data_IF_822896421091
#
_entry.id   IF_822896421091
#
_cell.length_a   1.000
_cell.length_b   1.000
_cell.length_c   1.000
_cell.angle_alpha   90.00
_cell.angle_beta   90.00
_cell.angle_gamma   90.00
#
_symmetry.space_group_name_H-M   'P 1'
#
loop_
_entity.id
_entity.type
_entity.pdbx_description
1 polymer ?
#
# COMPACT_ATOMS: atom_id res chain seq x y z
N UNK A 1 -12.96 5.99 -36.93
CA UNK A 1 -13.53 7.47 -35.89
C UNK A 1 -11.89 7.42 -35.23
N UNK A 2 -11.19 8.29 -36.08
CA UNK A 2 -10.36 9.01 -35.16
C UNK A 2 -10.19 9.52 -34.43
N UNK A 3 -10.01 9.37 -32.96
CA UNK A 3 -10.08 10.40 -31.61
C UNK A 3 -8.73 10.82 -31.55
N UNK A 4 -8.45 12.20 -31.40
CA UNK A 4 -7.40 13.47 -31.57
C UNK A 4 -6.73 13.23 -29.98
N UNK A 5 -5.17 13.22 -30.20
CA UNK A 5 -4.68 13.45 -28.55
C UNK A 5 -4.84 14.57 -27.83
N UNK A 6 -5.00 15.04 -26.83
CA UNK A 6 -5.12 16.12 -25.43
C UNK A 6 -4.37 16.91 -25.69
N UNK A 7 -4.55 18.50 -25.87
CA UNK A 7 -3.87 19.78 -25.27
C UNK A 7 -3.02 19.47 -24.05
N UNK A 8 -1.70 19.47 -23.76
CA UNK A 8 -1.53 19.58 -22.05
C UNK A 8 -0.51 20.74 -22.30
N UNK A 9 -1.00 21.64 -21.51
CA UNK A 9 -0.86 23.24 -21.25
C UNK A 9 0.26 24.11 -20.89
N UNK A 10 0.08 24.87 -21.61
CA UNK A 10 0.83 26.32 -21.47
C UNK A 10 1.51 27.20 -20.96
N UNK A 11 2.60 26.51 -21.39
CA UNK A 11 4.03 27.89 -20.84
C UNK A 11 4.42 28.80 -22.42
N UNK A 12 3.68 30.20 -21.79
CA UNK A 12 4.51 31.33 -22.95
C UNK A 12 5.87 31.08 -22.97
N UNK A 13 6.65 30.98 -24.06
CA UNK A 13 7.60 30.82 -24.67
C UNK A 13 7.61 32.21 -24.90
N UNK A 14 9.02 33.26 -24.47
CA UNK A 14 9.22 34.48 -24.33
C UNK A 14 9.80 34.51 -26.23
N UNK A 15 9.83 35.58 -26.98
CA UNK A 15 9.77 35.51 -28.28
C UNK A 15 11.33 35.80 -28.13
N UNK A 16 12.54 35.28 -28.87
CA UNK A 16 13.42 35.51 -28.93
C UNK A 16 13.71 36.41 -30.16
N UNK A 17 14.43 37.86 -29.56
CA UNK A 17 15.04 38.56 -31.10
C UNK A 17 15.99 37.97 -32.35
N UNK A 18 14.59 38.07 -33.23
CA UNK A 18 15.45 38.03 -35.05
C UNK A 18 16.66 38.67 -35.03
N UNK A 19 17.49 38.57 -34.71
CA UNK A 19 19.17 39.09 -35.49
C UNK A 19 18.74 38.84 -36.82
N UNK A 20 18.12 39.69 -37.53
CA UNK A 20 18.37 40.24 -39.52
C UNK A 20 19.64 41.13 -39.11
N UNK A 21 20.28 40.43 -40.59
CA UNK A 21 21.10 41.54 -41.73
C UNK A 21 22.61 41.72 -40.95
N UNK A 22 23.92 40.43 -41.03
CA UNK A 22 24.85 40.71 -41.49
C UNK A 22 25.04 40.75 -42.88
N UNK A 23 25.31 41.56 -43.39
CA UNK A 23 25.75 42.24 -45.20
C UNK A 23 27.03 42.01 -45.29
N UNK A 24 27.52 40.92 -45.72
CA UNK A 24 28.82 40.52 -46.56
C UNK A 24 28.85 41.85 -48.12
N UNK A 25 29.49 42.70 -47.77
CA UNK A 25 29.77 43.66 -49.42
C UNK A 25 31.33 43.57 -49.45
N UNK A 26 32.01 42.86 -50.64
CA UNK A 26 33.04 43.02 -50.74
C UNK A 26 33.05 43.93 -51.92
N UNK A 27 33.63 45.57 -51.48
CA UNK A 27 33.59 45.87 -52.73
C UNK A 27 34.91 47.17 -52.52
N UNK A 28 36.05 46.35 -53.49
CA UNK A 28 37.18 47.21 -53.62
C UNK A 28 36.71 47.35 -55.02
N UNK A 29 36.94 48.65 -55.79
CA UNK A 29 37.81 48.92 -56.79
C UNK A 29 38.56 50.03 -56.57
N UNK A 30 39.75 49.70 -57.15
CA UNK A 30 40.68 51.09 -58.12
C UNK A 30 40.86 51.97 -57.66
N UNK A 31 42.17 51.80 -57.24
CA UNK A 31 43.28 53.54 -56.94
C UNK A 31 43.51 54.35 -58.77
N UNK A 32 42.58 54.97 -58.93
CA UNK A 32 43.60 55.85 -60.02
C UNK A 32 44.85 56.43 -59.75
N UNK A 33 46.18 56.55 -60.61
CA UNK A 33 47.09 57.36 -60.19
C UNK A 33 46.65 59.35 -60.54
N UNK A 34 47.21 59.81 -59.53
CA UNK A 34 47.02 61.05 -60.34
C UNK A 34 48.91 61.73 -60.44
N UNK A 35 48.65 62.33 -62.02
CA UNK A 35 50.15 62.92 -62.55
C UNK A 35 51.01 63.76 -62.00
N UNK A 36 52.18 63.83 -62.20
CA UNK A 36 53.21 65.47 -61.19
C UNK A 36 53.10 66.46 -61.94
N UNK A 37 53.31 67.28 -61.46
CA UNK A 37 54.52 68.43 -61.68
C UNK A 37 54.23 69.11 -59.94
N UNK A 38 55.46 70.29 -60.14
CA UNK A 38 56.16 70.11 -59.04
C UNK A 38 56.03 71.59 -58.09
N UNK A 39 56.90 71.40 -56.85
CA UNK A 39 56.62 72.31 -55.71
C UNK A 39 57.95 72.66 -55.64
N UNK A 40 58.66 74.07 -55.52
CA UNK A 40 59.45 74.93 -55.64
C UNK A 40 60.83 74.69 -54.10
N UNK A 41 61.71 74.72 -54.31
CA UNK A 41 63.39 75.15 -53.79
C UNK A 41 63.07 74.49 -52.24
N UNK A 42 63.71 73.73 -51.80
CA UNK A 42 64.20 73.75 -50.19
C UNK A 42 65.54 74.27 -49.92
N UNK A 43 65.29 75.32 -49.14
CA UNK A 43 66.55 75.47 -48.17
C UNK A 43 67.01 74.77 -46.76
N UNK A 44 68.08 73.79 -47.33
CA UNK A 44 68.55 72.82 -46.21
C UNK A 44 69.10 73.51 -45.12
N UNK A 45 67.96 72.88 -44.12
CA UNK A 45 69.05 72.99 -42.37
C UNK A 45 69.96 72.01 -42.13
N UNK A 46 71.04 72.50 -41.62
CA UNK A 46 71.70 71.65 -40.99
C UNK A 46 71.95 70.22 -40.10
N UNK A 47 71.93 69.14 -40.55
CA UNK A 47 71.85 68.00 -39.81
C UNK A 47 72.95 67.47 -38.66
N UNK A 48 71.68 67.77 -37.91
CA UNK A 48 72.30 66.94 -35.92
C UNK A 48 72.55 65.45 -36.14
N UNK A 49 73.70 65.03 -36.41
CA UNK A 49 73.81 63.53 -36.46
C UNK A 49 73.88 63.28 -35.33
N UNK A 50 73.34 63.83 -34.19
CA UNK A 50 73.16 63.02 -32.58
C UNK A 50 72.07 62.82 -32.29
N UNK A 51 71.09 63.69 -32.83
CA UNK A 51 69.83 63.33 -32.87
C UNK A 51 69.23 62.32 -33.87
N UNK A 52 69.69 62.18 -35.01
CA UNK A 52 69.24 60.85 -36.12
C UNK A 52 69.85 59.83 -35.09
N UNK A 53 71.10 59.43 -34.43
CA UNK A 53 71.45 58.36 -33.68
C UNK A 53 70.41 57.78 -32.67
N UNK A 54 69.54 59.41 -32.16
CA UNK A 54 69.13 58.98 -30.87
C UNK A 54 67.84 58.55 -31.53
N UNK A 55 67.39 59.11 -32.30
CA UNK A 55 65.44 58.44 -33.46
C UNK A 55 65.89 57.41 -33.67
N UNK A 56 66.74 56.55 -34.18
CA UNK A 56 67.54 55.56 -34.62
C UNK A 56 67.24 54.26 -33.48
N UNK A 57 67.86 54.39 -32.16
CA UNK A 57 67.96 54.27 -30.93
C UNK A 57 66.33 53.76 -30.39
N UNK A 58 65.88 54.87 -30.41
CA UNK A 58 64.31 54.83 -29.80
C UNK A 58 63.34 53.60 -31.48
N UNK A 59 63.79 53.58 -32.22
CA UNK A 59 62.93 53.66 -33.40
C UNK A 59 63.32 51.80 -33.37
N UNK A 60 64.60 51.42 -32.96
CA UNK A 60 64.86 50.08 -32.08
C UNK A 60 64.34 49.32 -31.24
N UNK A 61 64.13 50.45 -30.14
CA UNK A 61 63.95 49.87 -29.29
C UNK A 61 62.16 49.73 -29.47
N UNK A 62 60.93 50.51 -29.90
CA UNK A 62 59.75 50.67 -30.13
C UNK A 62 59.55 49.48 -31.11
N UNK A 63 60.28 48.76 -32.22
CA UNK A 63 60.27 47.93 -33.18
C UNK A 63 60.70 46.25 -32.28
N UNK A 64 61.09 46.52 -31.17
CA UNK A 64 61.27 45.23 -30.49
C UNK A 64 60.27 45.34 -29.49
N UNK A 65 59.96 46.37 -28.79
CA UNK A 65 58.63 46.16 -27.74
C UNK A 65 57.05 46.04 -28.55
N UNK A 66 57.08 46.38 -29.92
CA UNK A 66 56.07 45.78 -30.88
C UNK A 66 56.49 44.66 -31.44
N UNK A 67 57.08 44.01 -31.70
CA UNK A 67 57.65 42.90 -31.77
C UNK A 67 57.21 41.54 -30.58
N UNK A 68 57.42 42.50 -29.36
CA UNK A 68 57.31 41.63 -28.10
C UNK A 68 56.21 40.96 -27.51
N UNK A 69 55.06 42.69 -28.02
CA UNK A 69 53.65 42.45 -27.92
C UNK A 69 52.72 42.54 -28.84
N UNK A 70 53.27 41.89 -30.13
CA UNK A 70 52.97 41.00 -30.96
C UNK A 70 52.90 39.18 -30.72
N UNK A 71 54.40 39.11 -30.27
CA UNK A 71 54.36 37.65 -30.06
C UNK A 71 53.78 36.99 -28.59
N UNK A 72 53.71 38.04 -27.77
CA UNK A 72 53.22 37.73 -26.57
C UNK A 72 51.32 37.60 -27.35
N UNK A 73 50.73 38.23 -27.68
CA UNK A 73 49.63 38.53 -28.17
C UNK A 73 49.15 37.11 -29.00
N UNK A 74 50.44 36.98 -29.66
CA UNK A 74 50.34 35.30 -30.38
C UNK A 74 49.87 34.20 -29.96
N UNK A 75 51.00 34.26 -29.10
CA UNK A 75 50.78 33.25 -27.98
C UNK A 75 49.46 32.86 -26.97
N UNK A 76 48.68 33.77 -26.30
CA UNK A 76 47.41 34.19 -26.08
C UNK A 76 46.77 33.92 -26.37
N UNK A 77 46.58 34.40 -28.00
CA UNK A 77 45.46 33.85 -28.57
C UNK A 77 45.47 31.94 -28.79
N UNK A 78 46.64 31.64 -29.35
CA UNK A 78 47.02 30.29 -29.08
C UNK A 78 46.30 29.09 -28.33
N UNK A 79 46.85 30.34 -26.76
CA UNK A 79 46.71 29.47 -25.46
C UNK A 79 45.39 29.32 -25.05
N UNK A 80 44.40 30.61 -25.88
CA UNK A 80 42.93 30.92 -25.68
C UNK A 80 41.98 29.75 -26.69
N UNK A 81 42.40 29.65 -27.92
CA UNK A 81 42.02 28.28 -28.57
C UNK A 81 42.44 27.15 -27.99
N UNK A 82 43.32 27.20 -27.86
CA UNK A 82 43.84 25.54 -26.88
C UNK A 82 42.88 25.09 -25.79
N UNK A 83 43.31 26.52 -25.09
CA UNK A 83 41.73 25.99 -23.92
C UNK A 83 40.07 26.14 -24.45
N UNK A 84 39.65 26.79 -25.54
CA UNK A 84 38.54 26.75 -26.16
C UNK A 84 38.12 25.57 -26.39
N UNK A 85 39.36 25.16 -27.22
CA UNK A 85 39.28 23.45 -28.12
C UNK A 85 39.53 22.42 -26.80
N UNK A 86 39.69 22.18 -25.90
CA UNK A 86 39.46 21.50 -24.53
C UNK A 86 38.23 21.41 -23.80
N UNK A 87 37.70 22.76 -23.53
CA UNK A 87 36.56 22.78 -23.18
C UNK A 87 35.26 22.71 -23.99
N UNK A 88 35.82 22.55 -25.30
CA UNK A 88 34.67 21.97 -26.75
C UNK A 88 35.05 20.41 -26.84
N UNK A 89 35.70 19.76 -26.19
CA UNK A 89 36.05 18.62 -25.91
C UNK A 89 34.93 18.09 -24.93
N UNK A 90 35.81 18.27 -23.74
CA UNK A 90 34.44 18.31 -22.24
C UNK A 90 33.55 18.36 -22.24
N UNK A 91 32.97 19.92 -22.94
CA UNK A 91 31.19 19.66 -23.48
C UNK A 91 30.86 18.95 -24.35
N UNK A 92 31.31 17.99 -25.30
CA UNK A 92 30.74 16.82 -26.13
C UNK A 92 30.47 15.60 -25.43
N UNK A 93 32.09 15.55 -24.57
CA UNK A 93 31.93 14.24 -23.40
C UNK A 93 31.13 14.17 -22.55
N UNK A 94 30.73 15.51 -21.59
CA UNK A 94 29.86 15.36 -20.98
C UNK A 94 27.92 15.59 -21.97
N UNK A 95 28.02 15.68 -23.17
CA UNK A 95 26.68 15.79 -23.41
C UNK A 95 26.65 14.63 -23.72
N UNK A 96 27.79 13.84 -24.40
CA UNK A 96 27.66 12.19 -25.14
C UNK A 96 27.08 10.99 -23.64
N UNK A 97 27.77 11.36 -22.61
CA UNK A 97 27.26 10.53 -21.37
C UNK A 97 25.98 10.82 -20.75
N UNK A 98 25.66 12.30 -21.56
CA UNK A 98 24.16 12.54 -20.40
C UNK A 98 23.02 11.59 -21.48
N UNK A 99 23.11 11.95 -22.89
CA UNK A 99 22.81 11.28 -23.71
C UNK A 99 22.80 9.47 -23.30
N UNK A 100 23.95 8.80 -23.17
CA UNK A 100 23.97 7.66 -22.90
C UNK A 100 22.69 7.46 -21.48
N UNK A 101 22.93 7.90 -20.71
CA UNK A 101 22.45 8.12 -19.79
C UNK A 101 20.42 8.37 -19.52
N UNK A 102 20.16 9.34 -20.43
CA UNK A 102 18.90 9.33 -20.81
C UNK A 102 18.35 8.46 -21.45
N UNK A 103 19.07 7.82 -22.62
CA UNK A 103 18.65 6.60 -23.59
C UNK A 103 18.63 5.16 -22.20
N UNK A 104 19.69 4.83 -21.39
CA UNK A 104 19.64 3.73 -20.95
C UNK A 104 18.39 3.93 -19.48
N UNK A 105 17.88 5.10 -19.01
CA UNK A 105 17.15 5.51 -18.04
C UNK A 105 15.89 5.29 -19.20
N UNK A 106 15.51 5.13 -20.41
CA UNK A 106 14.23 5.53 -21.05
C UNK A 106 14.11 3.92 -21.25
N UNK A 107 14.85 3.02 -21.74
CA UNK A 107 15.12 1.70 -22.17
C UNK A 107 14.61 0.84 -20.58
N UNK A 108 15.27 1.19 -19.19
CA UNK A 108 14.88 0.78 -17.73
C UNK A 108 13.32 0.87 -18.01
N UNK A 109 12.80 2.39 -18.34
CA UNK A 109 11.14 2.85 -17.37
C UNK A 109 10.61 2.18 -18.89
N UNK A 110 10.83 2.12 -19.96
CA UNK A 110 9.88 0.77 -20.90
C UNK A 110 10.21 -0.29 -20.57
N UNK A 111 11.19 -0.96 -19.76
CA UNK A 111 11.40 -2.37 -19.66
C UNK A 111 10.41 -2.44 -18.62
N UNK A 112 10.21 -1.62 -17.36
CA UNK A 112 9.07 -1.81 -16.21
C UNK A 112 7.60 -1.69 -16.38
N UNK A 113 7.51 -0.45 -17.98
CA UNK A 113 6.39 -0.55 -18.18
C UNK A 113 5.61 -1.76 -19.07
N UNK A 114 6.42 -2.19 -19.63
CA UNK A 114 6.39 -4.04 -20.13
C UNK A 114 5.98 -4.58 -19.20
N UNK A 115 6.93 -5.53 -18.25
CA UNK A 115 6.84 -6.02 -16.90
C UNK A 115 5.55 -6.18 -16.38
N UNK A 116 4.81 -4.26 -16.07
CA UNK A 116 3.84 -3.76 -15.65
C UNK A 116 3.03 -4.23 -16.41
N UNK A 117 2.49 -4.09 -17.38
CA UNK A 117 1.67 -4.69 -18.47
C UNK A 117 1.57 -6.20 -18.80
N UNK A 118 2.81 -6.43 -18.50
CA UNK A 118 2.54 -8.35 -18.54
C UNK A 118 1.60 -8.61 -17.52
N UNK A 119 2.30 -8.00 -16.31
CA UNK A 119 1.18 -8.65 -15.18
C UNK A 119 -0.09 -7.88 -15.40
N UNK A 120 -0.64 -6.92 -15.55
CA UNK A 120 -1.97 -6.46 -15.85
C UNK A 120 -2.56 -7.66 -16.62
N UNK A 121 -2.36 -8.24 -17.38
CA UNK A 121 -2.86 -8.86 -18.68
C UNK A 121 -2.71 -10.68 -18.21
N UNK A 122 -1.79 -11.16 -17.56
CA UNK A 122 -1.91 -11.45 -16.42
C UNK A 122 -2.72 -11.85 -15.58
N UNK A 123 -2.82 -10.59 -14.73
CA UNK A 123 -4.10 -10.72 -13.79
C UNK A 123 -5.75 -10.73 -14.36
N UNK A 124 -5.45 -9.94 -15.43
CA UNK A 124 -7.08 -9.85 -16.12
C UNK A 124 -7.44 -11.58 -16.79
N UNK A 125 -6.44 -11.82 -17.46
CA UNK A 125 -6.79 -13.04 -18.02
C UNK A 125 -6.87 -14.03 -16.87
N UNK A 126 -6.05 -14.02 -15.67
CA UNK A 126 -6.65 -14.59 -14.46
C UNK A 126 -8.22 -14.42 -13.64
N UNK A 127 -8.42 -13.35 -13.97
CA UNK A 127 -9.55 -12.80 -13.66
C UNK A 127 -10.99 -13.58 -14.58
N UNK A 128 -10.91 -13.40 -16.14
CA UNK A 128 -11.76 -13.53 -17.01
C UNK A 128 -11.71 -15.45 -17.12
N UNK A 129 -10.96 -16.25 -17.06
CA UNK A 129 -11.01 -17.31 -16.55
C UNK A 129 -12.02 -17.63 -15.25
N UNK A 130 -11.31 -16.87 -14.06
CA UNK A 130 -12.13 -17.11 -12.73
C UNK A 130 -13.91 -17.13 -13.14
N UNK A 131 -14.13 -15.82 -14.21
CA UNK A 131 -15.80 -15.69 -14.27
C UNK A 131 -16.14 -16.27 -14.75
N UNK A 132 -15.68 -17.25 -15.88
CA UNK A 132 -15.82 -18.12 -17.27
C UNK A 132 -16.18 -19.62 -16.27
N UNK A 133 -14.90 -19.75 -15.53
CA UNK A 133 -15.31 -21.24 -13.99
C UNK A 133 -16.39 -20.73 -13.33
N UNK A 134 -16.85 -19.78 -12.85
CA UNK A 134 -18.04 -19.37 -12.06
C UNK A 134 -19.12 -19.68 -13.00
N UNK A 135 -19.23 -19.02 -13.88
CA UNK A 135 -20.55 -18.75 -15.04
C UNK A 135 -20.67 -20.64 -15.51
N UNK A 136 -19.79 -21.13 -15.88
CA UNK A 136 -19.56 -22.53 -16.28
C UNK A 136 -20.04 -23.70 -14.92
N UNK A 137 -19.55 -23.02 -13.79
CA UNK A 137 -20.19 -24.05 -12.50
C UNK A 137 -21.48 -23.43 -11.98
N UNK A 138 -22.06 -22.13 -12.36
CA UNK A 138 -23.24 -21.39 -12.46
C UNK A 138 -24.16 -22.30 -13.33
N UNK A 139 -23.96 -22.37 -14.39
CA UNK A 139 -25.16 -22.91 -15.47
C UNK A 139 -25.19 -24.96 -15.74
N UNK A 140 -23.71 -25.27 -14.81
CA UNK A 140 -23.83 -26.62 -14.50
C UNK A 140 -24.47 -27.00 -13.17
N UNK A 141 -24.70 -26.00 -12.46
CA UNK A 141 -25.50 -26.51 -11.24
C UNK A 141 -26.65 -26.26 -11.58
N UNK A 142 -27.18 -25.36 -12.11
CA UNK A 142 -28.67 -24.74 -12.67
C UNK A 142 -29.33 -25.90 -13.74
N UNK A 143 -28.31 -26.61 -14.76
CA UNK A 143 -29.01 -27.46 -15.24
C UNK A 143 -29.02 -28.95 -14.46
N UNK A 144 -28.02 -29.16 -13.11
CA UNK A 144 -28.38 -30.01 -12.57
C UNK A 144 -29.70 -30.01 -11.43
N UNK A 145 -30.20 -28.56 -11.06
CA UNK A 145 -31.29 -28.47 -10.32
C UNK A 145 -32.06 -28.67 -11.17
N UNK A 146 -32.40 -27.98 -12.69
CA UNK A 146 -33.28 -28.90 -13.69
C UNK A 146 -33.81 -29.48 -13.28
N UNK A 147 -32.37 -30.50 -14.67
CA UNK A 147 -32.41 -32.34 -13.99
C UNK A 147 -33.31 -33.06 -12.77
N UNK A 148 -33.14 -32.32 -11.65
CA UNK A 148 -33.52 -32.98 -10.34
C UNK A 148 -34.80 -32.29 -10.16
N UNK A 149 -35.53 -31.34 -10.88
CA UNK A 149 -36.62 -30.98 -10.51
C UNK A 149 -37.68 -31.53 -11.43
N UNK A 150 -37.37 -32.00 -13.01
CA UNK A 150 -38.10 -32.69 -13.92
C UNK A 150 -38.30 -34.08 -13.40
N UNK A 151 -37.31 -34.79 -12.49
CA UNK A 151 -37.12 -36.02 -11.96
C UNK A 151 -37.91 -36.14 -10.62
N UNK A 152 -38.32 -35.10 -10.45
CA UNK A 152 -39.17 -35.08 -9.05
C UNK A 152 -40.46 -34.66 -9.33
N UNK A 153 -40.49 -33.96 -10.46
CA UNK A 153 -42.06 -34.24 -10.73
C UNK A 153 -42.30 -35.12 -11.55
N UNK A 154 -41.85 -35.91 -12.36
CA UNK A 154 -41.72 -37.38 -12.73
C UNK A 154 -42.23 -38.22 -11.78
N UNK A 155 -41.79 -38.16 -10.75
CA UNK A 155 -41.35 -39.01 -9.77
C UNK A 155 -43.18 -38.48 -8.62
N UNK A 156 -43.39 -37.43 -8.56
CA UNK A 156 -44.70 -37.35 -8.23
C UNK A 156 -45.45 -37.70 -8.76
N UNK A 157 -45.31 -37.46 -10.22
CA UNK A 157 -46.67 -38.18 -11.10
C UNK A 157 -47.01 -40.14 -10.77
N UNK A 158 -45.80 -40.30 -11.32
CA UNK A 158 -45.89 -42.12 -10.66
C UNK A 158 -46.45 -41.88 -9.57
N UNK A 159 -46.31 -41.82 -8.36
CA UNK A 159 -46.44 -41.64 -7.13
C UNK A 159 -48.26 -41.30 -7.15
N UNK A 160 -48.71 -40.30 -7.57
CA UNK A 160 -50.38 -40.18 -8.05
C UNK A 160 -51.08 -41.36 -8.71
N UNK A 161 -49.90 -41.79 -9.33
CA UNK A 161 -50.60 -43.02 -10.75
C UNK A 161 -50.41 -43.82 -10.03
N UNK A 162 -49.57 -44.53 -9.31
CA UNK A 162 -49.55 -46.12 -8.47
C UNK A 162 -50.75 -45.78 -6.84
N UNK A 163 -51.10 -44.61 -6.49
CA UNK A 163 -52.22 -44.03 -5.22
C UNK A 163 -53.56 -44.93 -6.06
N UNK A 164 -53.75 -43.43 -7.71
CA UNK A 164 -54.35 -44.29 -7.59
C UNK A 164 -54.90 -45.42 -8.50
N UNK A 165 -54.31 -46.18 -8.80
CA UNK A 165 -54.17 -47.96 -9.15
C UNK A 165 -54.75 -48.92 -7.74
N UNK A 166 -54.05 -47.94 -7.02
CA UNK A 166 -54.00 -49.31 -5.71
C UNK A 166 -55.73 -48.63 -4.77
N UNK A 167 -56.40 -47.43 -4.89
CA UNK A 167 -57.28 -47.15 -4.90
C UNK A 167 -58.58 -47.70 -5.27
N UNK A 168 -58.54 -47.37 -7.66
CA UNK A 168 -59.31 -48.45 -8.00
C UNK A 168 -59.32 -50.04 -7.57
N UNK A 169 -58.32 -50.72 -7.14
CA UNK A 169 -57.99 -52.26 -6.65
C UNK A 169 -58.81 -52.28 -6.01
N UNK A 170 -58.69 -51.74 -4.30
CA UNK A 170 -58.65 -51.58 -3.28
C UNK A 170 -60.31 -51.34 -2.76
N UNK A 171 -60.96 -50.18 -3.94
CA UNK A 171 -62.20 -49.46 -3.17
C UNK A 171 -63.27 -50.34 -3.48
N UNK A 172 -62.97 -51.36 -4.81
CA UNK A 172 -65.02 -52.69 -4.20
C UNK A 172 -64.82 -53.24 -3.64
N UNK A 173 -63.37 -53.53 -3.01
CA UNK A 173 -63.45 -54.69 -1.67
C UNK A 173 -64.20 -53.81 -0.28
N UNK A 174 -63.88 -52.59 -0.44
CA UNK A 174 -64.38 -51.94 0.56
C UNK A 174 -65.65 -51.51 0.83
N UNK A 175 -66.49 -51.76 -0.52
CA UNK A 175 -67.55 -50.74 -1.09
C UNK A 175 -68.62 -52.26 -0.32
N UNK A 176 -67.71 -53.51 -0.30
CA UNK A 176 -69.08 -54.96 -0.99
C UNK A 176 -68.37 -54.94 0.91
N UNK A 177 -67.65 -54.92 1.46
CA UNK A 177 -67.50 -54.83 3.21
C UNK A 177 -68.68 -53.83 3.95
N UNK A 178 -68.94 -52.99 3.00
CA UNK A 178 -69.46 -51.57 3.80
C UNK A 178 -71.11 -52.10 3.07
N UNK A 179 -71.54 -52.74 1.98
CA UNK A 179 -72.88 -52.91 1.50
C UNK A 179 -73.94 -53.56 1.92
N UNK A 180 -74.89 -52.61 2.88
CA UNK A 180 -75.96 -53.10 3.43
C UNK A 180 -77.36 -52.52 2.38
N UNK A 181 -77.94 -53.60 2.61
CA UNK A 181 -79.29 -53.36 1.65
C UNK A 181 -80.25 -52.24 2.70
N UNK A 182 -79.93 -52.74 3.96
CA UNK A 182 -80.90 -51.66 4.63
C UNK A 182 -80.25 -50.48 4.94
N UNK A 183 -78.14 -50.66 4.63
CA UNK A 183 -77.95 -49.16 5.51
C UNK A 183 -76.71 -48.94 4.18
N UNK A 184 -77.51 -48.73 3.06
CA UNK A 184 -76.96 -48.14 2.06
C UNK A 184 -76.23 -46.48 1.83
N UNK A 185 -75.97 -45.96 2.95
CA UNK A 185 -75.19 -44.78 4.30
C UNK A 185 -73.77 -45.45 4.40
N UNK A 186 -74.27 -46.59 4.64
CA UNK A 186 -72.39 -46.82 4.98
C UNK A 186 -71.48 -47.17 4.38
N UNK A 187 -72.06 -47.06 2.51
CA UNK A 187 -71.19 -47.22 1.63
C UNK A 187 -70.53 -45.80 1.74
N UNK A 188 -70.50 -44.39 2.53
CA UNK A 188 -70.11 -43.44 2.48
C UNK A 188 -68.32 -43.86 2.83
N UNK A 189 -68.56 -45.09 3.82
CA UNK A 189 -67.47 -45.03 4.54
C UNK A 189 -66.02 -44.88 4.23
N UNK A 190 -66.25 -45.74 3.12
CA UNK A 190 -64.52 -46.16 2.07
C UNK A 190 -64.33 -45.12 1.82
N UNK A 191 -65.14 -43.92 1.59
CA UNK A 191 -64.57 -42.62 0.63
C UNK A 191 -64.50 -41.77 1.78
N UNK A 192 -65.12 -41.97 2.49
CA UNK A 192 -64.96 -40.86 3.64
C UNK A 192 -63.04 -41.63 4.66
N UNK A 193 -62.76 -42.63 4.70
CA UNK A 193 -61.79 -43.08 4.76
C UNK A 193 -60.53 -42.60 4.01
N UNK A 194 -60.56 -42.80 2.63
CA UNK A 194 -59.84 -41.92 1.32
C UNK A 194 -59.58 -40.90 1.28
N UNK A 195 -60.79 -40.51 1.33
CA UNK A 195 -60.72 -39.14 1.42
C UNK A 195 -60.37 -37.87 2.43
N UNK A 196 -60.70 -38.79 3.27
CA UNK A 196 -59.92 -38.11 5.22
C UNK A 196 -58.35 -38.13 4.66
N UNK A 197 -58.20 -39.43 4.53
CA UNK A 197 -56.87 -40.07 4.08
C UNK A 197 -55.81 -39.07 3.43
N UNK A 198 -56.21 -38.41 1.74
CA UNK A 198 -55.97 -37.60 1.29
C UNK A 198 -56.44 -36.29 1.68
N UNK A 199 -57.25 -35.78 2.33
CA UNK A 199 -57.27 -34.24 2.95
C UNK A 199 -55.83 -34.20 3.65
N UNK A 200 -55.93 -34.91 4.58
CA UNK A 200 -54.46 -35.22 5.29
C UNK A 200 -53.19 -35.12 5.02
N UNK A 201 -53.06 -35.80 3.94
CA UNK A 201 -51.95 -35.99 3.34
C UNK A 201 -51.60 -34.66 2.01
N UNK A 202 -52.53 -33.65 1.47
CA UNK A 202 -52.30 -32.36 1.24
C UNK A 202 -51.90 -31.64 2.50
N UNK A 203 -52.74 -31.50 4.09
CA UNK A 203 -52.51 -31.52 4.69
C UNK A 203 -50.99 -30.89 5.33
N UNK A 204 -50.21 -32.11 5.35
CA UNK A 204 -48.98 -32.38 5.31
C UNK A 204 -47.96 -32.07 4.44
N UNK A 205 -48.44 -31.96 3.34
CA UNK A 205 -47.79 -31.52 1.98
C UNK A 205 -47.66 -29.86 2.31
N UNK A 206 -49.20 -29.35 2.52
CA UNK A 206 -48.96 -28.13 3.21
C UNK A 206 -47.68 -27.61 4.32
N UNK A 207 -48.19 -28.45 5.25
CA UNK A 207 -47.40 -27.68 6.72
C UNK A 207 -45.80 -27.97 6.36
N UNK A 208 -45.40 -28.93 5.44
CA UNK A 208 -44.17 -29.41 4.64
C UNK A 208 -43.73 -27.84 4.06
N UNK A 209 -44.42 -27.35 3.21
CA UNK A 209 -44.06 -25.95 2.08
C UNK A 209 -44.09 -24.82 3.57
N UNK A 210 -44.73 -24.59 4.77
CA UNK A 210 -44.68 -23.13 5.30
C UNK A 210 -43.67 -23.77 6.34
N UNK A 211 -43.23 -25.19 6.68
CA UNK A 211 -42.10 -25.12 7.33
C UNK A 211 -42.86 -25.49 8.74
N UNK A 212 -43.55 -26.33 9.10
CA UNK A 212 -44.27 -26.39 10.26
C UNK A 212 -43.98 -27.51 10.52
N UNK A 213 -44.12 -28.59 11.93
CA UNK A 213 -43.89 -29.82 11.78
C UNK A 213 -44.99 -30.58 11.02
N UNK A 214 -44.58 -31.54 10.33
CA UNK A 214 -45.12 -31.95 9.19
C UNK A 214 -46.18 -33.37 9.86
N UNK A 215 -45.24 -34.09 11.01
CA UNK A 215 -45.12 -35.18 11.45
C UNK A 215 -46.52 -35.61 12.30
N UNK A 216 -46.73 -35.16 12.87
CA UNK A 216 -48.17 -34.95 12.78
C UNK A 216 -49.23 -35.61 11.87
N UNK A 217 -49.74 -34.86 11.04
CA UNK A 217 -50.03 -35.25 9.76
C UNK A 217 -50.16 -36.44 9.23
N UNK A 218 -48.48 -36.54 8.94
CA UNK A 218 -48.17 -38.21 8.40
C UNK A 218 -48.62 -39.43 9.35
N UNK A 219 -48.98 -39.35 10.68
CA UNK A 219 -49.20 -40.01 11.62
C UNK A 219 -50.62 -40.43 11.27
N UNK A 220 -51.61 -39.33 11.37
CA UNK A 220 -52.89 -39.75 10.94
C UNK A 220 -53.26 -40.14 9.57
N UNK A 221 -52.56 -39.80 9.19
CA UNK A 221 -53.00 -40.52 7.19
C UNK A 221 -52.08 -41.76 7.71
N UNK A 222 -51.24 -41.95 8.55
CA UNK A 222 -50.52 -44.01 8.50
C UNK A 222 -51.97 -44.84 9.98
N UNK A 223 -52.28 -43.78 10.19
CA UNK A 223 -53.61 -44.33 10.97
C UNK A 223 -55.01 -44.78 10.35
N UNK A 224 -55.00 -43.68 9.20
CA UNK A 224 -56.21 -43.94 8.67
C UNK A 224 -56.03 -45.18 7.51
N UNK A 225 -54.35 -45.16 7.07
CA UNK A 225 -54.06 -46.65 6.18
C UNK A 225 -54.01 -47.63 6.77
N UNK A 226 -53.59 -47.81 8.03
CA UNK A 226 -54.01 -49.17 8.93
C UNK A 226 -55.23 -49.82 9.27
N UNK A 227 -56.02 -48.58 9.54
CA UNK A 227 -57.82 -48.51 9.47
C UNK A 227 -58.10 -49.70 8.46
N UNK A 228 -58.30 -48.97 7.22
CA UNK A 228 -58.13 -49.55 5.67
C UNK A 228 -57.77 -50.80 5.84
N UNK A 229 -56.24 -50.65 6.07
CA UNK A 229 -55.90 -52.02 5.36
C UNK A 229 -56.37 -53.16 6.58
N UNK A 230 -56.83 -52.98 7.89
CA UNK A 230 -57.68 -53.94 8.63
C UNK A 230 -58.26 -54.69 8.29
N UNK A 231 -59.78 -53.29 7.92
CA UNK A 231 -60.78 -53.63 7.35
C UNK A 231 -60.61 -54.45 6.31
N UNK A 232 -59.72 -54.39 5.22
CA UNK A 232 -59.76 -55.20 3.55
C UNK A 232 -59.29 -56.28 4.12
N UNK A 233 -58.02 -56.43 5.16
CA UNK A 233 -57.76 -57.88 5.71
C UNK A 233 -58.59 -59.07 6.12
N UNK A 234 -59.72 -58.39 7.21
CA UNK A 234 -60.40 -58.67 7.56
C UNK A 234 -62.00 -59.04 7.21
N UNK A 235 -62.57 -58.26 6.28
CA UNK A 235 -63.75 -58.78 5.31
C UNK A 235 -62.82 -59.58 4.10
N UNK A 236 -61.46 -59.55 3.79
CA UNK A 236 -60.81 -59.51 2.76
C UNK A 236 -60.90 -61.72 3.10
N UNK A 237 -60.65 -61.94 4.61
CA UNK A 237 -60.65 -63.10 4.41
C UNK A 237 -61.98 -63.90 5.01
N UNK A 238 -62.75 -63.27 5.24
CA UNK A 238 -64.15 -63.33 5.85
C UNK A 238 -64.92 -63.57 4.44
N UNK A 239 -64.78 -62.92 2.96
CA UNK A 239 -65.82 -62.74 2.36
C UNK A 239 -64.74 -63.33 0.83
N UNK A 240 -63.79 -63.03 0.74
CA UNK A 240 -62.62 -63.58 -0.39
C UNK A 240 -61.41 -64.40 0.08
N UNK A 241 -60.79 -64.51 -0.68
CA UNK A 241 -59.30 -65.85 -0.62
C UNK A 241 -58.97 -64.85 -0.15
N UNK A 242 -57.54 -65.37 0.96
CA UNK A 242 -56.74 -65.17 1.51
C UNK A 242 -55.35 -64.24 0.84
N UNK A 243 -55.56 -64.90 -0.55
CA UNK A 243 -54.44 -63.16 -1.46
C UNK A 243 -55.00 -62.32 -1.91
N UNK A 244 -56.71 -62.23 -1.84
CA UNK A 244 -57.31 -61.04 -2.16
C UNK A 244 -57.02 -60.06 -0.89
N UNK A 245 -57.60 -60.93 0.02
CA UNK A 245 -57.35 -60.29 1.73
C UNK A 245 -55.81 -59.19 1.61
N UNK A 246 -54.76 -60.12 1.70
CA UNK A 246 -53.16 -59.47 1.46
C UNK A 246 -53.35 -58.78 0.67
N UNK A 247 -53.59 -58.68 -0.52
CA UNK A 247 -53.03 -57.73 -1.72
C UNK A 247 -53.78 -56.40 -1.44
N UNK A 248 -55.19 -56.93 -0.96
CA UNK A 248 -56.11 -55.29 -1.02
C UNK A 248 -55.71 -54.33 0.33
N UNK A 249 -55.60 -55.35 1.82
CA UNK A 249 -54.46 -54.89 2.89
C UNK A 249 -53.21 -54.06 2.41
N UNK A 250 -52.45 -54.63 1.65
CA UNK A 250 -51.22 -54.25 1.28
C UNK A 250 -51.57 -53.09 0.76
N UNK A 251 -52.00 -52.72 -0.68
CA UNK A 251 -52.50 -51.95 -1.75
C UNK A 251 -53.00 -50.70 -0.52
N UNK A 252 -53.82 -50.68 0.19
CA UNK A 252 -53.90 -49.72 1.43
C UNK A 252 -52.83 -49.23 1.85
N UNK A 253 -51.76 -49.92 2.44
CA UNK A 253 -50.74 -49.54 2.99
C UNK A 253 -49.67 -48.59 2.15
N UNK A 254 -49.80 -49.23 0.70
CA UNK A 254 -48.66 -48.97 0.28
C UNK A 254 -48.91 -47.26 -1.09
N UNK A 255 -50.29 -47.15 -1.17
CA UNK A 255 -50.19 -46.22 -1.89
C UNK A 255 -49.94 -44.78 -0.64
N UNK A 256 -50.02 -44.68 0.62
CA UNK A 256 -49.71 -43.74 1.43
C UNK A 256 -48.36 -43.54 1.66
N UNK A 257 -47.84 -45.16 1.72
CA UNK A 257 -46.46 -45.10 2.12
C UNK A 257 -45.35 -44.88 0.51
N UNK A 258 -45.90 -45.01 -0.50
CA UNK A 258 -44.81 -44.77 -1.70
C UNK A 258 -44.83 -42.90 -1.62
N UNK A 259 -46.37 -42.40 -1.09
CA UNK A 259 -46.30 -40.81 -1.36
C UNK A 259 -45.59 -40.57 0.49
N UNK A 260 -45.53 -40.71 0.78
CA UNK A 260 -44.98 -40.65 2.03
C UNK A 260 -43.12 -40.65 1.98
N UNK A 261 -42.76 -41.90 1.56
CA UNK A 261 -41.50 -41.46 1.03
C UNK A 261 -41.00 -41.10 -0.11
N UNK A 262 -41.52 -40.45 -0.90
CA UNK A 262 -41.18 -39.28 -1.77
C UNK A 262 -41.31 -38.16 -0.79
N UNK A 263 -42.30 -37.30 0.07
CA UNK A 263 -42.56 -36.69 0.65
C UNK A 263 -41.56 -36.49 1.53
N UNK A 264 -40.71 -37.44 2.50
CA UNK A 264 -39.72 -37.68 3.61
C UNK A 264 -37.98 -36.76 2.43
N UNK A 265 -38.05 -38.15 1.10
CA UNK A 265 -36.57 -37.25 0.33
C UNK A 265 -36.96 -35.98 0.27
N UNK A 266 -37.54 -35.02 -0.42
CA UNK A 266 -38.20 -33.54 -0.52
C UNK A 266 -38.03 -33.32 0.49
N UNK A 267 -38.47 -33.29 2.07
CA UNK A 267 -38.07 -32.58 3.26
C UNK A 267 -36.95 -32.46 3.80
N UNK A 268 -35.93 -33.37 3.37
CA UNK A 268 -34.52 -33.97 3.84
C UNK A 268 -33.89 -33.18 2.82
N UNK A 269 -34.36 -32.84 1.58
CA UNK A 269 -33.34 -32.01 0.54
C UNK A 269 -33.13 -30.67 1.45
N UNK A 270 -34.85 -29.76 1.40
CA UNK A 270 -35.26 -28.48 1.97
C UNK A 270 -34.16 -28.34 3.03
N UNK A 271 -34.38 -29.41 3.86
CA UNK A 271 -33.95 -29.00 5.15
C UNK A 271 -32.61 -28.89 5.16
N UNK A 272 -31.75 -29.16 4.21
CA UNK A 272 -30.26 -29.39 3.80
C UNK A 272 -29.52 -30.39 4.58
N UNK A 273 -30.45 -31.27 5.08
CA UNK A 273 -29.45 -32.47 5.41
C UNK A 273 -28.83 -33.44 4.61
N UNK A 274 -27.35 -33.09 5.32
CA UNK A 274 -26.21 -33.64 4.53
C UNK A 274 -26.49 -35.15 4.41
N UNK A 275 -26.12 -35.39 3.12
CA UNK A 275 -26.22 -37.05 3.01
C UNK A 275 -25.09 -37.72 3.77
N UNK A 276 -25.34 -38.73 3.59
CA UNK A 276 -23.96 -39.68 4.48
C UNK A 276 -22.94 -39.46 3.62
N UNK A 277 -22.55 -39.27 2.26
CA UNK A 277 -22.12 -39.16 1.38
C UNK A 277 -21.25 -37.56 1.31
N UNK A 278 -22.17 -36.26 1.32
CA UNK A 278 -21.80 -35.13 1.55
C UNK A 278 -20.79 -34.91 3.32
N UNK A 279 -21.48 -35.71 4.23
CA UNK A 279 -21.03 -35.70 5.39
C UNK A 279 -19.41 -36.36 5.38
N UNK A 280 -19.37 -37.59 4.63
CA UNK A 280 -18.54 -37.82 4.43
C UNK A 280 -16.89 -36.65 3.29
N UNK A 281 -17.68 -36.55 2.32
CA UNK A 281 -16.89 -35.22 1.97
C UNK A 281 -16.56 -33.79 2.50
N UNK A 282 -17.49 -33.59 3.25
CA UNK A 282 -17.28 -32.19 4.39
C UNK A 282 -16.06 -32.57 5.11
N UNK A 283 -16.01 -34.05 5.92
CA UNK A 283 -15.29 -34.08 6.91
C UNK A 283 -14.30 -34.02 6.46
N UNK A 284 -14.06 -34.83 5.06
CA UNK A 284 -12.71 -35.26 4.28
C UNK A 284 -11.85 -33.68 3.63
N UNK A 285 -12.93 -32.55 3.48
CA UNK A 285 -12.64 -31.20 2.71
C UNK A 285 -12.15 -30.33 4.72
N UNK A 286 -12.74 -30.32 5.50
CA UNK A 286 -12.38 -29.97 6.92
C UNK A 286 -11.10 -30.50 7.23
N UNK A 287 -10.56 -31.62 7.21
CA UNK A 287 -9.20 -32.43 7.11
C UNK A 287 -8.18 -31.78 6.44
N UNK A 288 -8.84 -31.98 4.95
CA UNK A 288 -7.78 -31.11 4.35
C UNK A 288 -6.97 -29.60 4.74
N UNK A 289 -8.22 -28.87 4.39
CA UNK A 289 -8.11 -27.26 5.49
C UNK A 289 -7.77 -27.60 6.73
N UNK A 290 -7.79 -28.04 7.77
CA UNK A 290 -7.11 -28.11 8.77
C UNK A 290 -5.43 -28.67 8.67
N UNK A 291 -5.22 -29.34 7.59
CA UNK A 291 -3.78 -29.73 7.41
C UNK A 291 -2.82 -28.59 6.45
N UNK A 292 -3.77 -28.50 6.04
CA UNK A 292 -2.82 -27.06 5.20
C UNK A 292 -2.38 -25.77 5.89
N UNK A 293 -3.92 -25.55 6.75
CA UNK A 293 -3.40 -24.56 8.17
C UNK A 293 -2.46 -24.81 9.15
N UNK A 294 -2.62 -26.03 9.36
CA UNK A 294 -1.29 -26.63 10.57
C UNK A 294 -0.17 -26.43 9.39
N UNK A 295 0.03 -26.94 8.30
CA UNK A 295 1.24 -26.53 7.56
C UNK A 295 1.77 -25.15 6.99
N UNK A 296 0.91 -24.28 7.13
CA UNK A 296 0.98 -22.43 7.10
C UNK A 296 1.63 -22.49 8.05
N UNK A 297 1.01 -22.90 9.66
CA UNK A 297 1.48 -22.13 10.96
C UNK A 297 2.41 -22.76 11.22
N UNK A 298 3.27 -24.38 10.38
CA UNK A 298 4.43 -24.47 10.64
C UNK A 298 5.55 -23.84 9.93
N UNK A 299 5.26 -23.57 8.80
CA UNK A 299 5.97 -22.69 8.23
C UNK A 299 6.23 -21.35 8.58
N UNK A 300 5.65 -20.45 9.19
CA UNK A 300 5.29 -19.14 10.01
C UNK A 300 6.28 -19.45 11.08
N UNK A 301 6.20 -20.26 11.97
CA UNK A 301 6.96 -20.72 12.86
C UNK A 301 8.02 -21.46 12.98
N UNK A 302 8.57 -21.82 11.83
CA UNK A 302 9.67 -21.95 11.12
C UNK A 302 10.31 -20.73 10.83
N UNK A 303 9.89 -19.82 9.49
CA UNK A 303 9.86 -18.43 9.15
C UNK A 303 10.61 -17.48 10.57
N UNK A 304 9.67 -17.82 11.40
CA UNK A 304 9.82 -16.86 12.89
C UNK A 304 11.06 -17.02 13.57
N UNK A 305 11.67 -18.73 13.71
CA UNK A 305 12.42 -19.23 14.62
C UNK A 305 13.43 -18.70 13.74
N UNK A 306 13.75 -19.07 12.14
CA UNK A 306 15.14 -18.77 11.90
C UNK A 306 15.31 -16.88 12.01
N UNK A 307 14.10 -15.61 12.05
CA UNK A 307 14.31 -14.38 11.83
C UNK A 307 14.59 -14.12 13.23
N UNK A 308 14.58 -14.89 14.15
CA UNK A 308 14.56 -14.59 15.73
C UNK A 308 15.96 -14.68 16.48
N UNK A 309 16.74 -16.19 15.11
CA UNK A 309 18.35 -16.93 15.38
C UNK A 309 19.25 -15.55 14.42
N UNK A 310 18.82 -14.70 13.64
CA UNK A 310 19.17 -13.92 12.48
C UNK A 310 19.52 -12.93 13.93
N UNK A 311 18.59 -12.22 14.50
CA UNK A 311 18.14 -11.17 15.45
C UNK A 311 19.17 -11.37 16.18
N UNK A 312 18.99 -12.27 17.00
CA UNK A 312 19.73 -12.50 18.13
C UNK A 312 21.15 -12.81 17.98
N UNK A 313 22.07 -12.95 16.40
CA UNK A 313 23.16 -13.46 16.04
C UNK A 313 24.05 -12.27 15.69
N UNK A 314 23.30 -11.37 14.83
CA UNK A 314 23.10 -9.68 14.43
C UNK A 314 23.37 -9.24 15.79
N UNK A 315 22.57 -9.23 17.01
CA UNK A 315 22.95 -8.32 18.47
C UNK A 315 24.14 -8.95 19.09
N UNK A 316 23.93 -10.12 18.69
CA UNK A 316 25.53 -10.37 19.68
C UNK A 316 26.95 -9.66 19.04
N UNK A 317 27.01 -9.92 17.76
CA UNK A 317 27.63 -9.59 16.04
C UNK A 317 28.17 -8.05 16.77
N UNK A 318 26.76 -7.38 17.23
CA UNK A 318 27.01 -5.59 17.30
C UNK A 318 27.91 -5.20 18.77
N UNK A 319 27.22 -5.78 19.74
CA UNK A 319 27.73 -6.32 21.33
C UNK A 319 28.92 -6.55 21.35
N UNK A 320 29.17 -7.12 20.39
CA UNK A 320 30.91 -7.26 20.29
C UNK A 320 32.10 -6.21 19.66
N UNK A 321 31.27 -5.37 18.90
CA UNK A 321 31.91 -4.48 18.37
C UNK A 321 31.90 -3.26 18.81
N UNK A 322 30.83 -3.17 19.78
CA UNK A 322 30.36 -2.16 20.88
C UNK A 322 31.63 -2.46 21.93
N UNK A 323 31.60 -3.31 22.29
CA UNK A 323 33.02 -4.06 23.48
C UNK A 323 34.27 -3.59 23.27
N UNK A 324 34.12 -3.96 21.56
CA UNK A 324 35.96 -3.89 21.09
C UNK A 324 36.21 -2.23 20.47
N UNK A 325 35.01 -1.57 20.03
CA UNK A 325 35.34 -0.37 19.52
C UNK A 325 35.38 0.90 20.67
N UNK A 326 34.26 0.98 21.98
CA UNK A 326 34.35 1.83 22.17
C UNK A 326 34.62 1.11 24.36
N UNK A 327 35.42 0.69 24.41
CA UNK A 327 35.20 0.10 25.83
C UNK A 327 34.86 0.27 27.13
N UNK A 328 35.49 1.88 27.22
CA UNK A 328 34.80 2.92 27.95
C UNK A 328 33.64 2.88 28.26
N UNK A 329 32.68 3.06 27.18
CA UNK A 329 31.21 3.45 26.89
C UNK A 329 30.89 1.37 27.44
N UNK A 330 31.14 0.79 26.51
CA UNK A 330 30.55 -0.54 27.07
C UNK A 330 30.63 -0.97 28.49
N UNK A 331 31.60 -0.44 29.10
CA UNK A 331 31.88 -0.52 30.42
C UNK A 331 30.65 0.73 31.82
N UNK A 332 30.68 1.47 31.20
CA UNK A 332 29.36 2.62 31.67
C UNK A 332 28.03 1.67 31.29
N UNK A 333 28.29 1.13 30.00
CA UNK A 333 26.50 0.58 29.76
C UNK A 333 26.36 -0.60 30.32
N UNK A 334 27.34 -1.28 30.95
CA UNK A 334 27.12 -2.45 31.60
C UNK A 334 26.73 -2.09 33.56
N UNK A 335 26.93 -1.43 33.32
CA UNK A 335 26.89 -0.57 34.93
C UNK A 335 25.15 0.09 34.85
N UNK A 336 25.18 0.85 33.49
CA UNK A 336 23.98 1.36 33.78
C UNK A 336 22.87 0.24 33.33
N UNK A 337 22.91 -0.77 32.82
CA UNK A 337 22.24 -1.98 32.42
C UNK A 337 21.81 -2.61 33.74
N UNK A 338 23.06 -2.96 34.77
CA UNK A 338 22.62 -3.46 36.03
C UNK A 338 21.95 -3.12 36.83
N UNK A 339 22.00 -1.25 36.95
CA UNK A 339 21.21 -0.46 37.73
C UNK A 339 20.07 -0.57 37.58
N UNK A 340 19.64 -0.74 36.43
CA UNK A 340 18.18 -0.84 35.52
C UNK A 340 17.86 -2.11 35.67
N UNK A 341 18.71 -3.66 36.00
CA UNK A 341 17.70 -4.83 36.30
C UNK A 341 17.63 -5.54 34.54
N UNK A 342 18.46 -4.47 33.89
CA UNK A 342 18.28 -4.99 32.09
C UNK A 342 19.33 -6.10 32.43
N UNK A 343 19.17 -7.85 31.93
CA UNK A 343 19.98 -8.38 31.74
C UNK A 343 21.09 -8.44 30.20
N UNK A 344 20.26 -7.83 28.92
CA UNK A 344 21.53 -7.63 28.31
C UNK A 344 21.17 -5.23 27.87
N UNK A 345 22.31 -5.06 27.22
CA UNK A 345 22.41 -3.74 26.84
C UNK A 345 21.67 -3.39 25.57
N UNK A 346 20.32 -2.82 25.85
CA UNK A 346 18.98 -2.11 24.84
C UNK A 346 20.16 -1.04 24.03
N UNK A 347 19.02 -0.80 22.86
CA UNK A 347 19.93 0.61 22.32
C UNK A 347 19.52 2.27 23.26
N UNK A 348 18.90 2.00 24.17
CA UNK A 348 18.34 3.22 24.65
C UNK A 348 19.46 3.24 25.78
N UNK A 349 19.99 2.25 26.36
CA UNK A 349 21.15 1.74 27.47
C UNK A 349 21.96 2.63 26.82
N UNK A 350 22.25 1.74 25.20
CA UNK A 350 23.65 2.16 25.02
C UNK A 350 23.58 4.02 24.66
N UNK A 351 22.87 4.08 23.59
CA UNK A 351 22.58 5.72 23.27
C UNK A 351 23.01 6.70 24.92
N UNK A 352 22.07 6.55 26.02
CA UNK A 352 22.50 6.94 27.23
C UNK A 352 24.06 6.82 27.64
N UNK A 353 24.71 5.24 27.22
CA UNK A 353 25.66 5.59 28.14
C UNK A 353 27.30 6.40 27.53
N UNK A 354 26.73 6.29 25.95
CA UNK A 354 27.08 7.05 24.79
C UNK A 354 27.28 8.20 25.48
N UNK A 355 26.34 8.93 25.53
CA UNK A 355 25.64 10.60 25.89
C UNK A 355 26.91 10.76 27.05
N UNK A 356 26.87 10.02 28.43
CA UNK A 356 27.34 10.12 29.42
C UNK A 356 28.92 10.09 29.02
N UNK A 357 29.25 9.24 28.11
CA UNK A 357 30.47 9.00 28.81
C UNK A 357 31.40 10.19 27.43
N UNK A 358 30.73 9.87 26.42
CA UNK A 358 31.21 11.19 25.10
C UNK A 358 31.01 12.46 25.39
N UNK A 359 29.68 12.50 25.82
CA UNK A 359 28.72 14.32 25.60
C UNK A 359 28.16 14.27 23.96
N UNK A 360 27.79 13.11 23.42
CA UNK A 360 27.37 13.00 22.03
C UNK A 360 26.27 11.76 22.37
N UNK A 361 25.17 11.94 21.41
CA UNK A 361 24.56 10.77 20.82
C UNK A 361 25.53 9.44 20.00
N UNK A 362 25.11 8.71 19.63
CA UNK A 362 25.82 7.63 18.95
C UNK A 362 25.66 8.18 17.63
N UNK A 363 26.42 8.62 16.65
CA UNK A 363 27.00 8.38 15.27
C UNK A 363 27.22 10.08 15.47
N UNK A 364 27.18 10.51 16.53
CA UNK A 364 28.07 12.21 16.80
C UNK A 364 29.69 11.78 17.62
N UNK A 365 30.34 12.67 17.49
CA UNK A 365 31.28 12.88 17.90
C UNK A 365 31.81 13.91 18.22
N UNK A 366 32.24 14.27 19.83
CA UNK A 366 33.11 15.87 19.72
C UNK A 366 33.57 16.38 18.30
N UNK A 367 34.23 15.76 17.93
CA UNK A 367 35.18 16.10 16.36
C UNK A 367 34.19 16.34 15.28
N UNK A 368 33.00 15.77 15.34
CA UNK A 368 32.15 15.92 14.36
C UNK A 368 31.18 17.06 14.57
N UNK A 369 30.83 17.07 15.77
CA UNK A 369 30.17 18.49 16.36
C UNK A 369 31.33 19.44 15.86
N UNK A 370 32.19 19.83 16.61
CA UNK A 370 32.83 20.63 15.60
C UNK A 370 33.34 21.29 14.79
N UNK A 371 33.02 20.13 13.81
CA UNK A 371 33.20 20.06 12.73
C UNK A 371 32.32 20.72 11.65
N UNK A 372 30.94 20.21 11.97
CA UNK A 372 29.61 20.87 12.14
C UNK A 372 29.65 22.04 12.23
N UNK A 373 29.80 22.52 13.52
CA UNK A 373 29.14 23.90 13.99
C UNK A 373 31.04 24.71 13.43
N UNK A 374 31.60 24.65 12.87
CA UNK A 374 32.86 25.21 12.24
C UNK A 374 31.77 25.16 10.20
N UNK A 375 31.42 24.34 9.60
CA UNK A 375 30.37 24.37 8.78
C UNK A 375 29.71 25.27 8.90
N UNK A 376 28.82 25.16 9.72
CA UNK A 376 27.68 26.34 10.27
C UNK A 376 28.18 27.46 10.20
N UNK A 377 29.51 27.56 11.18
CA UNK A 377 30.01 29.12 11.06
C UNK A 377 30.36 29.96 9.59
N UNK A 378 30.76 28.66 8.85
CA UNK A 378 31.61 29.27 7.45
C UNK A 378 30.55 29.78 6.74
N UNK A 379 29.09 28.81 6.41
CA UNK A 379 28.27 28.82 5.68
C UNK A 379 27.16 30.55 6.61
N UNK A 380 27.09 30.76 8.00
CA UNK A 380 26.64 31.68 8.12
C UNK A 380 27.12 33.14 7.62
N UNK A 381 28.92 32.73 8.22
CA UNK A 381 29.28 33.86 7.54
C UNK A 381 29.56 34.32 6.05
N UNK A 382 29.50 33.25 5.26
CA UNK A 382 29.14 33.14 3.76
C UNK A 382 27.72 34.09 3.54
N UNK A 383 27.04 33.91 4.19
CA UNK A 383 25.98 34.27 4.00
C UNK A 383 25.46 36.02 4.24
N UNK A 384 26.09 35.98 5.35
CA UNK A 384 26.11 37.59 6.05
C UNK A 384 27.57 38.61 5.64
N UNK A 385 28.54 37.96 4.43
CA UNK A 385 29.57 38.53 3.77
C UNK A 385 30.16 38.89 4.81
N UNK A 386 30.04 38.28 5.23
CA UNK A 386 31.36 39.02 7.18
C UNK A 386 32.48 37.40 6.84
N UNK A 387 33.63 38.22 8.05
CA UNK A 387 34.83 36.95 7.56
C UNK A 387 34.51 35.58 9.04
N UNK A 388 34.93 34.91 8.79
CA UNK A 388 34.71 33.70 9.66
C UNK A 388 35.32 33.85 10.87
N UNK A 389 36.12 34.85 10.91
CA UNK A 389 36.69 35.14 12.40
C UNK A 389 36.30 36.48 13.04
N UNK A 390 34.86 37.14 12.32
CA UNK A 390 34.07 38.03 12.94
C UNK A 390 33.14 37.51 13.93
N UNK A 391 33.50 36.96 15.58
CA UNK A 391 33.11 36.63 16.36
C UNK A 391 32.16 37.47 16.95
N UNK A 392 30.77 37.62 16.69
CA UNK A 392 29.92 38.09 17.36
C UNK A 392 30.34 38.51 18.62
N UNK A 393 30.79 40.34 18.71
CA UNK A 393 30.38 41.01 19.95
C UNK A 393 29.43 41.59 19.98
N UNK A 394 28.27 40.35 20.57
CA UNK A 394 27.08 41.22 21.10
C UNK A 394 26.83 41.73 22.15
N UNK A 395 27.27 42.82 22.05
CA UNK A 395 27.56 43.81 23.12
C UNK A 395 25.83 43.84 24.13
N UNK A 396 26.30 42.90 25.23
CA UNK A 396 25.43 42.33 26.27
C UNK A 396 24.47 43.98 26.61
N UNK A 397 23.42 44.06 25.70
CA UNK A 397 22.65 44.78 26.29
C UNK A 397 21.49 45.06 27.36
N UNK A 398 22.01 44.35 28.33
CA UNK A 398 21.43 44.03 29.73
C UNK A 398 22.42 44.81 31.34
N UNK A 399 23.16 45.56 30.61
CA UNK A 399 23.21 46.99 31.60
C UNK A 399 22.29 47.30 32.32
N UNK A 400 21.35 47.26 33.01
CA UNK A 400 19.99 48.06 33.48
C UNK A 400 21.17 49.07 34.00
N UNK A 401 20.35 50.46 33.37
CA UNK A 401 21.00 51.80 33.86
C UNK A 401 20.84 52.19 35.47
N UNK A 402 20.13 51.43 36.32
CA UNK A 402 19.71 51.63 37.29
C UNK A 402 20.16 51.10 38.61
N UNK A 403 21.61 50.89 38.29
CA UNK A 403 22.69 50.91 39.81
C UNK A 403 23.01 52.23 39.59
N UNK A 404 23.26 52.43 40.80
CA UNK A 404 23.95 53.41 41.50
C UNK A 404 25.34 53.62 41.05
N UNK A 405 26.53 54.09 40.91
CA UNK A 405 27.88 53.96 40.07
C UNK A 405 28.55 53.67 41.81
N UNK A 406 28.95 52.46 41.98
CA UNK A 406 29.67 52.07 43.19
C UNK A 406 31.19 52.95 42.89
N UNK A 407 31.21 53.80 43.79
CA UNK A 407 32.88 54.24 44.01
C UNK A 407 33.29 53.41 44.26
N UNK A 408 34.84 53.15 43.52
CA UNK A 408 35.47 52.05 44.26
C UNK A 408 36.25 52.74 45.67
N UNK A 409 35.99 52.51 46.31
CA UNK A 409 36.44 52.59 47.62
C UNK A 409 37.53 51.44 48.20
N UNK A 410 38.19 50.83 49.13
CA UNK A 410 38.72 49.58 49.97
C UNK A 410 38.01 49.54 50.42
N UNK A 411 37.59 48.29 50.26
CA UNK A 411 36.58 46.70 50.81
C UNK A 411 35.75 47.82 52.15
N UNK A 412 34.93 48.30 52.12
CA UNK A 412 33.78 48.50 53.11
C UNK A 412 33.01 47.59 52.67
N UNK A 413 32.56 46.90 54.05
CA UNK A 413 30.89 45.75 53.30
C UNK A 413 30.01 46.64 53.17
N UNK A 414 29.71 45.61 51.81
CA UNK A 414 28.42 46.04 50.92
C UNK A 414 27.34 46.27 51.84
N UNK A 415 26.75 47.42 51.48
CA UNK A 415 25.47 48.42 52.12
C UNK A 415 24.67 47.10 52.52
N UNK A 416 24.10 47.22 54.04
CA UNK A 416 22.83 45.79 54.34
C UNK A 416 21.45 46.52 53.99
N UNK A 417 21.04 46.06 52.90
CA UNK A 417 20.04 46.47 52.19
C UNK A 417 19.08 46.50 53.23
N UNK A 418 18.24 47.73 53.57
CA UNK A 418 17.01 48.20 54.31
C UNK A 418 16.28 48.07 53.57
N UNK A 419 14.39 48.01 54.38
CA UNK A 419 13.51 47.35 53.78
C UNK A 419 13.22 48.99 53.62
N UNK A 420 13.52 49.10 52.18
CA UNK A 420 12.75 50.75 51.48
C UNK A 420 13.90 50.78 50.29
N UNK A 421 14.95 50.28 50.05
CA UNK A 421 16.11 51.03 49.60
C UNK A 421 16.18 50.30 47.71
N UNK A 422 15.06 49.53 47.40
CA UNK A 422 14.58 49.29 46.30
C UNK A 422 13.37 49.93 46.26
N UNK A 423 12.83 50.66 44.90
CA UNK A 423 11.65 50.75 44.23
C UNK A 423 10.71 50.10 44.39
N UNK A 424 9.57 49.54 44.64
CA UNK A 424 8.98 48.66 44.94
C UNK A 424 8.64 48.34 43.40
N UNK A 425 8.25 46.96 42.95
CA UNK A 425 8.17 47.10 41.51
C UNK A 425 7.12 47.24 40.83
N UNK A 426 7.02 47.43 39.43
CA UNK A 426 5.58 48.25 39.29
C UNK A 426 4.71 47.06 38.93
N UNK A 427 3.07 47.05 39.13
CA UNK A 427 1.85 46.18 39.33
C UNK A 427 2.45 45.00 38.07
N UNK A 428 2.86 45.75 36.65
CA UNK A 428 2.77 44.44 35.66
C UNK A 428 3.89 43.47 36.06
N UNK A 429 5.06 44.04 36.31
CA UNK A 429 6.59 43.26 36.83
C UNK A 429 5.69 42.38 37.88
N UNK A 430 5.30 42.85 38.81
CA UNK A 430 4.72 41.61 39.72
C UNK A 430 3.96 40.91 39.22
N UNK A 431 3.14 41.18 38.60
CA UNK A 431 2.14 39.95 37.63
C UNK A 431 2.96 39.28 37.02
N UNK A 432 3.62 39.72 36.30
CA UNK A 432 4.67 38.81 35.38
C UNK A 432 5.46 37.72 35.72
N UNK A 433 6.41 38.43 37.12
CA UNK A 433 7.43 37.28 37.90
C UNK A 433 6.33 36.26 38.76
N UNK A 434 5.19 36.61 38.95
CA UNK A 434 3.74 35.89 39.27
C UNK A 434 3.62 34.20 38.30
N UNK A 435 3.02 35.42 37.21
CA UNK A 435 2.86 34.40 36.35
C UNK A 435 4.19 33.07 35.33
N UNK A 436 5.54 33.63 35.84
CA UNK A 436 6.49 33.15 35.43
C UNK A 436 6.80 31.71 36.51
N UNK A 437 6.77 32.51 37.53
CA UNK A 437 6.79 31.26 38.86
C UNK A 437 5.68 30.10 38.87
N UNK A 438 4.60 30.69 38.61
CA UNK A 438 3.41 29.38 38.63
C UNK A 438 3.57 28.33 37.03
N UNK A 439 4.39 29.27 35.78
CA UNK A 439 4.58 28.47 34.92
C UNK A 439 5.61 27.58 35.03
N UNK A 440 6.88 27.59 36.06
CA UNK A 440 7.75 26.42 35.94
C UNK A 440 7.79 25.96 37.25
N UNK A 441 6.55 26.08 38.40
CA UNK A 441 5.81 25.22 38.97
C UNK A 441 5.53 23.92 38.55
N UNK A 442 4.78 24.38 37.35
CA UNK A 442 3.86 23.37 36.49
C UNK A 442 4.49 22.67 35.17
N UNK A 443 5.47 22.86 35.03
CA UNK A 443 6.54 22.32 34.24
C UNK A 443 7.36 21.37 34.81
N UNK A 444 7.29 21.35 36.33
CA UNK A 444 8.08 20.45 36.98
C UNK A 444 7.47 19.37 37.83
N UNK A 445 6.21 19.11 37.71
CA UNK A 445 5.32 18.41 37.90
C UNK A 445 4.86 17.81 36.84
#
# INVERSE_FOLDING_TARGET
MTTSPPQVNGHDRTAVPVIRDWRSAFNVPSVEQPVVEPAPEPTGPVVDLVAQAEADAIRTRAYAEAEEQRIRAEAEAEALKIKAGEEARKLKLANDKAAARAAEEQAARDARIAESNRKREEADRAKLKARQDEEEAQRAAAGVAEEVAVADDKWRSYALWFYRVCAVVAMPVQIAAFYNPRALWLMVAPVMLEGGAWVVQKGAASAVANGRPSWHYRLIAWLLAFIAAGINLWHGLNAFDPATALGTAFASLAGPGVWDLHEHGRIRRRDGVLTRRERKSAKKAAKKQAAEKALQQADERAAREVATKAAAETAKRLAERRAKEFPKVWEHAQKLAADLGETTITESIWKRAKLDVDGALPGESAEVLRMRNAAERRVAAARENTSVNAVGKTTNAQRANQMPRTQRGPARKPPLRRRGDTAPYVAAARKQAAITARSTSAENN
#
